data_IF_070709087142
#
_entry.id   IF_070709087142
#
_cell.length_a   1.000
_cell.length_b   1.000
_cell.length_c   1.000
_cell.angle_alpha   90.00
_cell.angle_beta   90.00
_cell.angle_gamma   90.00
#
_symmetry.space_group_name_H-M   'P 1'
#
loop_
_entity.id
_entity.type
_entity.pdbx_description
1 polymer ?
#
# COMPACT_ATOMS: atom_id res chain seq x y z
N UNK A 1 9.28 -14.61 -44.86
CA UNK A 1 8.99 -13.52 -43.18
C UNK A 1 10.18 -12.61 -43.62
N UNK A 2 9.67 -11.51 -43.27
CA UNK A 2 10.49 -9.99 -43.11
C UNK A 2 12.06 -10.30 -42.27
N UNK A 3 13.22 -9.46 -42.30
CA UNK A 3 14.12 -9.22 -41.65
C UNK A 3 13.53 -9.09 -40.15
N UNK A 4 14.84 -9.40 -39.08
CA UNK A 4 14.29 -8.77 -37.98
C UNK A 4 14.71 -7.63 -37.79
N UNK A 5 15.58 -6.70 -38.14
CA UNK A 5 15.42 -5.43 -38.19
C UNK A 5 14.51 -4.43 -38.52
N UNK A 6 13.53 -5.14 -39.66
CA UNK A 6 12.41 -4.48 -40.18
C UNK A 6 11.16 -4.46 -39.75
N UNK A 7 11.12 -5.89 -38.62
CA UNK A 7 10.15 -5.85 -37.27
C UNK A 7 10.54 -5.27 -36.04
N UNK A 8 11.33 -4.85 -35.91
CA UNK A 8 11.84 -3.69 -34.77
C UNK A 8 11.09 -2.56 -35.34
N UNK A 9 11.67 -1.64 -36.51
CA UNK A 9 11.59 -0.94 -37.05
C UNK A 9 9.88 -0.57 -37.03
N UNK A 10 9.52 -1.29 -37.52
CA UNK A 10 8.02 -1.59 -37.77
C UNK A 10 7.47 -1.71 -36.64
N UNK A 11 7.66 -1.89 -35.45
CA UNK A 11 7.15 -2.38 -34.01
C UNK A 11 7.50 -0.60 -33.62
N UNK A 12 8.42 -0.40 -33.64
CA UNK A 12 9.01 1.14 -33.15
C UNK A 12 7.96 2.10 -33.69
N UNK A 13 7.68 2.25 -34.57
CA UNK A 13 7.05 3.43 -35.44
C UNK A 13 5.39 3.29 -35.22
N UNK A 14 4.99 1.66 -35.01
CA UNK A 14 3.76 1.61 -34.54
C UNK A 14 3.71 2.07 -33.27
N UNK A 15 4.47 1.97 -31.87
CA UNK A 15 4.42 2.45 -31.31
C UNK A 15 4.61 3.80 -30.96
N UNK A 16 5.24 4.29 -31.74
CA UNK A 16 5.27 6.28 -31.99
C UNK A 16 4.28 6.68 -32.25
N UNK A 17 3.37 5.94 -33.33
CA UNK A 17 1.89 6.12 -33.76
C UNK A 17 0.93 6.22 -32.62
N UNK A 18 1.27 5.23 -31.64
CA UNK A 18 0.08 5.20 -31.13
C UNK A 18 0.30 5.38 -29.80
N UNK A 19 1.76 5.97 -29.38
CA UNK A 19 1.59 6.46 -28.03
C UNK A 19 1.13 7.67 -27.31
N UNK A 20 0.50 8.76 -28.72
CA UNK A 20 0.25 10.34 -28.08
C UNK A 20 -1.76 10.26 -29.14
N UNK A 21 -1.88 9.23 -29.70
CA UNK A 21 -2.99 9.12 -30.19
C UNK A 21 -4.07 8.29 -30.44
N UNK A 22 -4.89 8.23 -29.08
CA UNK A 22 -6.16 7.54 -29.26
C UNK A 22 -6.44 6.32 -30.68
N UNK A 23 -7.02 7.27 -31.46
CA UNK A 23 -7.37 6.80 -33.15
C UNK A 23 -6.72 5.67 -33.85
N UNK A 24 -5.10 6.24 -33.38
CA UNK A 24 -4.27 5.34 -33.95
C UNK A 24 -3.71 3.72 -33.13
N UNK A 25 -4.17 3.76 -31.66
CA UNK A 25 -4.16 2.85 -31.05
C UNK A 25 -5.38 1.69 -31.53
N UNK A 26 -6.65 2.61 -31.56
CA UNK A 26 -7.74 1.83 -32.25
C UNK A 26 -7.49 1.14 -33.58
N UNK A 27 -6.76 1.76 -34.39
CA UNK A 27 -6.50 1.14 -35.49
C UNK A 27 -5.56 0.08 -35.61
N UNK A 28 -4.97 0.22 -35.12
CA UNK A 28 -3.39 -1.12 -34.78
C UNK A 28 -3.87 -2.19 -34.17
N UNK A 29 -5.02 -1.80 -33.19
CA UNK A 29 -5.81 -3.12 -32.67
C UNK A 29 -6.85 -3.89 -33.57
N UNK A 30 -7.56 -2.79 -34.29
CA UNK A 30 -8.36 -3.10 -35.71
C UNK A 30 -7.95 -4.32 -35.88
N UNK A 31 -6.71 -3.83 -36.65
CA UNK A 31 -6.14 -4.28 -37.96
C UNK A 31 -5.25 -5.37 -37.25
N UNK A 32 -5.59 -6.12 -36.42
CA UNK A 32 -4.70 -7.02 -35.97
C UNK A 32 -3.24 -6.76 -35.34
N UNK A 33 -2.70 -5.72 -35.23
CA UNK A 33 -1.31 -5.29 -34.30
C UNK A 33 -0.95 -5.99 -33.34
N UNK A 34 -1.69 -6.95 -32.80
CA UNK A 34 -1.53 -7.36 -31.64
C UNK A 34 -0.66 -8.67 -31.22
N UNK A 35 -1.24 -9.97 -32.16
CA UNK A 35 -0.53 -11.14 -32.21
C UNK A 35 1.09 -10.73 -33.00
N UNK A 36 1.16 -10.30 -33.35
CA UNK A 36 2.54 -9.93 -34.66
C UNK A 36 3.58 -9.46 -33.02
N UNK A 37 2.88 -8.52 -32.33
CA UNK A 37 3.53 -8.22 -31.12
C UNK A 37 4.02 -9.16 -29.72
N UNK A 38 3.34 -9.84 -29.46
CA UNK A 38 2.95 -11.21 -28.91
C UNK A 38 3.96 -12.26 -29.40
N UNK A 39 4.63 -12.51 -30.56
CA UNK A 39 5.19 -13.09 -31.44
C UNK A 39 6.30 -12.82 -31.49
N UNK A 40 6.84 -11.42 -31.52
CA UNK A 40 8.00 -10.35 -31.11
C UNK A 40 8.52 -10.32 -29.97
N UNK A 41 7.88 -10.17 -28.86
CA UNK A 41 8.24 -10.37 -27.62
C UNK A 41 8.88 -11.71 -27.38
N UNK A 42 8.30 -12.70 -28.03
CA UNK A 42 8.78 -14.13 -27.40
C UNK A 42 10.50 -14.50 -28.05
N UNK A 43 11.25 -13.49 -29.02
CA UNK A 43 12.23 -13.45 -29.70
C UNK A 43 13.32 -13.55 -28.93
N UNK A 44 13.91 -14.38 -27.88
CA UNK A 44 15.13 -14.66 -26.74
C UNK A 44 16.35 -13.99 -27.14
N UNK A 45 16.59 -14.01 -28.44
CA UNK A 45 17.71 -14.07 -29.30
C UNK A 45 17.54 -12.74 -29.41
N UNK A 46 16.89 -11.74 -29.26
CA UNK A 46 17.19 -10.07 -29.86
C UNK A 46 16.22 -9.37 -28.42
N UNK A 47 16.69 -8.79 -27.30
CA UNK A 47 16.32 -7.93 -26.33
C UNK A 47 15.32 -7.02 -27.49
N UNK A 48 16.42 -6.22 -28.02
CA UNK A 48 15.95 -4.76 -28.84
C UNK A 48 14.30 -5.19 -29.91
N UNK A 49 13.85 -6.33 -30.16
CA UNK A 49 13.18 -7.02 -30.28
C UNK A 49 12.05 -7.27 -29.64
N UNK A 50 12.10 -7.72 -27.99
CA UNK A 50 11.23 -7.74 -27.04
C UNK A 50 11.12 -6.46 -26.42
N UNK A 51 11.81 -5.51 -26.74
CA UNK A 51 11.84 -4.37 -25.76
C UNK A 51 10.59 -3.58 -26.88
N UNK A 52 10.94 -3.34 -28.44
CA UNK A 52 10.36 -2.59 -29.65
C UNK A 52 8.89 -3.39 -29.30
N UNK A 53 8.46 -4.32 -29.32
CA UNK A 53 7.03 -5.42 -29.09
C UNK A 53 6.64 -5.05 -27.78
N UNK A 54 7.25 -4.57 -26.59
CA UNK A 54 6.96 -4.63 -25.28
C UNK A 54 6.16 -3.19 -25.09
N UNK A 55 7.08 -2.19 -25.75
CA UNK A 55 6.69 -0.47 -26.03
C UNK A 55 5.64 -0.71 -26.66
N UNK A 56 5.64 -1.33 -27.91
CA UNK A 56 3.92 -1.24 -28.39
C UNK A 56 2.61 -1.42 -28.11
N UNK A 57 3.12 -2.71 -27.22
CA UNK A 57 1.79 -3.29 -26.14
C UNK A 57 1.71 -2.41 -24.70
N UNK A 58 2.72 -1.42 -24.20
CA UNK A 58 2.56 -1.18 -23.48
C UNK A 58 1.82 0.19 -23.89
N UNK A 59 2.07 1.01 -25.12
CA UNK A 59 0.65 2.08 -25.66
C UNK A 59 -0.61 1.71 -26.39
N UNK A 60 -0.50 0.60 -26.32
CA UNK A 60 -1.83 0.12 -27.17
C UNK A 60 -3.21 0.00 -25.43
N UNK A 61 -2.20 0.42 -24.26
CA UNK A 61 -3.23 -0.15 -22.82
C UNK A 61 -3.45 0.82 -22.57
N UNK A 62 -4.65 1.96 -22.81
CA UNK A 62 -5.53 2.99 -22.01
C UNK A 62 -6.73 2.94 -21.83
N UNK A 63 -7.11 1.77 -22.03
CA UNK A 63 -8.46 1.15 -21.76
C UNK A 63 -8.38 -0.38 -21.81
N UNK A 64 -10.04 -0.74 -20.81
CA UNK A 64 -9.97 -2.04 -20.81
C UNK A 64 -10.37 -2.99 -21.87
N UNK A 65 -10.78 -2.77 -22.73
CA UNK A 65 -10.87 -3.01 -24.32
C UNK A 65 -9.95 -3.61 -25.48
N UNK A 66 -8.97 -2.61 -25.43
CA UNK A 66 -7.47 -2.85 -25.75
C UNK A 66 -6.73 -3.97 -24.89
N UNK A 67 -6.89 -3.79 -23.75
CA UNK A 67 -6.20 -4.70 -22.51
C UNK A 67 -6.81 -6.30 -22.44
N UNK A 68 -7.90 -6.11 -22.47
CA UNK A 68 -8.73 -7.53 -22.82
C UNK A 68 -8.48 -8.03 -23.79
N UNK A 69 -8.20 -7.58 -25.07
CA UNK A 69 -7.63 -8.01 -26.37
C UNK A 69 -6.43 -8.58 -26.64
N UNK A 70 -5.41 -7.95 -25.55
CA UNK A 70 -3.96 -8.45 -25.19
C UNK A 70 -4.01 -9.54 -24.28
N UNK A 71 -5.08 -9.55 -23.11
CA UNK A 71 -5.17 -10.51 -22.50
C UNK A 71 -5.54 -11.90 -23.24
N UNK A 72 -6.42 -11.52 -23.94
CA UNK A 72 -7.47 -12.91 -24.40
C UNK A 72 -7.08 -13.29 -25.77
N UNK A 73 -5.93 -12.38 -26.29
CA UNK A 73 -5.21 -12.56 -27.34
C UNK A 73 -4.85 -14.62 -27.39
N UNK A 74 -5.04 -15.14 -28.29
CA UNK A 74 -4.92 -16.19 -28.54
C UNK A 74 -4.93 -17.41 -27.11
N UNK A 75 -5.32 -17.08 -25.74
CA UNK A 75 -5.37 -17.40 -24.67
C UNK A 75 -3.83 -17.71 -23.80
N UNK A 76 -2.93 -16.77 -24.18
CA UNK A 76 -1.50 -16.95 -24.44
C UNK A 76 -1.21 -16.17 -23.82
N UNK A 77 -1.65 -14.81 -24.03
CA UNK A 77 -1.31 -13.05 -24.06
C UNK A 77 -0.56 -12.81 -22.61
N UNK A 78 -0.99 -13.25 -21.90
CA UNK A 78 -0.88 -13.30 -20.21
C UNK A 78 0.46 -14.05 -19.94
N UNK A 79 0.26 -14.96 -20.22
CA UNK A 79 1.33 -16.13 -20.22
C UNK A 79 2.82 -16.22 -20.54
N UNK A 80 2.80 -15.36 -21.93
CA UNK A 80 3.93 -14.61 -22.70
C UNK A 80 4.54 -13.56 -21.91
N UNK A 81 3.44 -12.75 -21.62
CA UNK A 81 4.12 -11.61 -20.69
C UNK A 81 4.70 -11.93 -19.46
N UNK A 82 4.16 -12.62 -18.36
CA UNK A 82 5.02 -13.72 -17.28
C UNK A 82 6.06 -14.11 -17.70
N UNK A 83 5.95 -15.05 -18.87
CA UNK A 83 7.33 -15.81 -19.10
C UNK A 83 8.44 -14.96 -19.21
N UNK A 84 8.25 -13.99 -19.95
CA UNK A 84 8.93 -12.89 -20.71
C UNK A 84 9.93 -11.80 -19.41
N UNK A 85 9.05 -11.54 -18.85
CA UNK A 85 9.29 -10.81 -17.12
C UNK A 85 9.91 -11.87 -16.11
N UNK A 86 9.71 -13.08 -16.65
CA UNK A 86 10.17 -13.65 -15.51
C UNK A 86 12.19 -14.21 -16.17
N UNK A 87 12.49 -14.58 -17.64
CA UNK A 87 13.71 -14.96 -18.28
C UNK A 87 14.29 -14.47 -18.80
N UNK A 88 13.97 -12.81 -19.33
CA UNK A 88 14.27 -11.58 -20.44
C UNK A 88 15.56 -10.36 -19.18
N UNK A 89 16.47 -10.35 -19.91
CA UNK A 89 17.16 -9.17 -19.09
C UNK A 89 16.44 -7.80 -18.75
N UNK A 90 17.43 -7.34 -18.09
CA UNK A 90 16.84 -6.24 -17.32
C UNK A 90 16.30 -5.30 -17.82
N UNK A 91 16.89 -4.59 -18.96
CA UNK A 91 16.20 -3.78 -19.84
C UNK A 91 14.72 -4.11 -20.34
N UNK A 92 14.82 -5.51 -20.76
CA UNK A 92 13.15 -6.09 -21.33
C UNK A 92 12.10 -6.23 -20.40
N UNK A 93 12.47 -6.68 -18.82
CA UNK A 93 12.19 -6.65 -17.69
C UNK A 93 11.40 -5.39 -17.30
N UNK A 94 11.68 -4.32 -17.74
CA UNK A 94 11.75 -2.60 -16.83
C UNK A 94 10.28 -2.65 -18.21
N UNK A 95 10.37 -2.79 -19.37
CA UNK A 95 9.12 -2.74 -20.24
C UNK A 95 8.00 -3.71 -20.55
N UNK A 96 8.52 -5.01 -19.56
CA UNK A 96 7.77 -5.98 -19.37
C UNK A 96 6.57 -5.49 -18.03
N UNK A 97 7.82 -4.99 -17.19
CA UNK A 97 7.00 -4.84 -15.93
C UNK A 97 6.01 -3.79 -15.92
N UNK A 98 6.45 -2.67 -16.87
CA UNK A 98 5.36 -1.06 -17.10
C UNK A 98 4.20 -1.82 -17.67
N UNK A 99 4.39 -2.58 -18.93
CA UNK A 99 2.70 -3.30 -19.51
C UNK A 99 1.79 -3.80 -18.69
N UNK A 100 2.75 -4.95 -17.30
CA UNK A 100 1.87 -5.23 -16.36
C UNK A 100 1.09 -4.67 -16.03
N UNK A 101 1.77 -3.16 -15.65
CA UNK A 101 1.16 -2.44 -14.71
C UNK A 101 0.10 -1.47 -15.09
N UNK A 102 0.00 -0.92 -17.22
CA UNK A 102 -0.63 -0.26 -17.16
C UNK A 102 -1.82 -1.30 -17.38
N UNK A 103 -1.98 -2.92 -18.02
CA UNK A 103 -2.92 -3.59 -17.76
C UNK A 103 -4.07 -3.94 -16.53
N UNK A 104 -3.07 -3.83 -15.76
CA UNK A 104 -3.99 -3.82 -14.26
C UNK A 104 -4.24 -2.56 -13.44
N UNK A 105 -3.73 -1.20 -13.88
CA UNK A 105 -4.72 -0.21 -13.85
C UNK A 105 -6.37 -0.07 -14.82
N UNK A 106 -5.65 -0.93 -16.21
CA UNK A 106 -7.02 -0.07 -17.29
C UNK A 106 -7.95 -1.88 -17.25
N UNK A 107 -7.47 -2.71 -16.82
CA UNK A 107 -8.44 -3.73 -16.57
C UNK A 107 -8.36 -4.51 -15.33
N UNK A 108 -9.56 -4.83 -14.48
CA UNK A 108 -9.63 -5.48 -13.28
C UNK A 108 -9.47 -7.12 -13.89
N UNK A 109 -10.19 -7.01 -14.98
CA UNK A 109 -9.90 -8.76 -15.18
C UNK A 109 -8.24 -9.04 -15.57
N UNK A 110 -7.44 -8.27 -16.08
CA UNK A 110 -6.15 -8.47 -16.25
C UNK A 110 -5.54 -9.03 -14.46
N UNK A 111 -5.65 -7.73 -14.30
CA UNK A 111 -5.53 -8.50 -12.06
C UNK A 111 -4.97 -9.86 -11.99
N UNK A 112 -6.36 -10.57 -12.29
CA UNK A 112 -7.12 -11.57 -12.09
C UNK A 112 -6.40 -12.77 -13.43
N UNK A 113 -5.91 -12.25 -14.62
CA UNK A 113 -5.35 -13.62 -15.49
C UNK A 113 -4.16 -13.80 -14.88
N UNK A 114 -2.90 -11.96 -14.45
CA UNK A 114 -2.03 -11.94 -13.79
C UNK A 114 -1.65 -13.04 -12.41
N UNK A 115 -3.06 -13.18 -11.63
CA UNK A 115 -3.22 -13.39 -10.43
C UNK A 115 -2.96 -15.14 -10.75
N UNK A 116 -3.85 -15.76 -11.81
CA UNK A 116 -3.70 -16.84 -11.79
C UNK A 116 -2.18 -17.73 -12.85
N UNK A 117 -1.55 -16.51 -13.52
CA UNK A 117 -0.51 -16.40 -13.62
C UNK A 117 0.87 -16.31 -13.28
N UNK A 118 0.25 -16.28 -11.69
CA UNK A 118 1.66 -15.90 -10.57
C UNK A 118 2.69 -15.00 -10.99
N UNK A 119 2.04 -13.78 -11.41
CA UNK A 119 3.13 -12.59 -11.86
C UNK A 119 3.97 -12.28 -10.49
N UNK A 120 3.08 -11.99 -9.69
CA UNK A 120 3.64 -11.31 -8.22
C UNK A 120 5.00 -12.38 -7.79
N UNK A 121 4.98 -13.46 -7.81
CA UNK A 121 6.42 -14.21 -7.82
C UNK A 121 7.16 -13.21 -8.03
N UNK A 122 7.79 -13.62 -9.75
CA UNK A 122 8.45 -13.07 -10.54
C UNK A 122 9.30 -11.47 -10.46
N UNK A 123 7.58 -10.37 -10.29
CA UNK A 123 7.94 -8.70 -9.54
C UNK A 123 8.91 -9.25 -8.24
N UNK A 124 8.08 -9.67 -7.57
CA UNK A 124 9.01 -9.69 -5.89
C UNK A 124 10.33 -9.99 -6.42
N UNK A 125 10.81 -11.36 -6.93
CA UNK A 125 12.36 -11.42 -6.79
C UNK A 125 12.77 -10.21 -7.55
N UNK A 126 12.20 -9.87 -9.05
CA UNK A 126 12.90 -8.76 -9.34
C UNK A 126 13.01 -7.40 -8.33
N UNK A 127 12.04 -7.65 -7.43
CA UNK A 127 11.97 -5.99 -6.26
C UNK A 127 13.43 -6.40 -5.37
N UNK A 128 13.92 -7.55 -5.35
CA UNK A 128 14.53 -8.20 -4.11
C UNK A 128 15.92 -8.46 -4.43
N UNK A 129 16.36 -8.43 -6.12
CA UNK A 129 17.73 -8.60 -5.95
C UNK A 129 18.57 -7.70 -5.13
N UNK A 130 19.48 -7.46 -4.78
CA UNK A 130 20.45 -6.66 -4.08
C UNK A 130 19.85 -6.25 -3.05
N UNK A 131 18.96 -5.98 -2.65
CA UNK A 131 18.02 -5.47 -1.51
C UNK A 131 18.32 -6.04 0.06
N UNK A 132 18.78 -7.62 -0.01
CA UNK A 132 19.23 -8.18 1.11
C UNK A 132 20.93 -9.11 0.85
N UNK A 133 21.81 -7.89 0.63
CA UNK A 133 23.06 -8.60 0.26
C UNK A 133 23.27 -8.14 1.79
N UNK A 134 24.12 -8.72 1.98
CA UNK A 134 25.10 -8.68 3.84
C UNK A 134 25.57 -8.10 4.32
N UNK A 135 26.39 -7.55 2.93
CA UNK A 135 27.63 -6.11 3.52
C UNK A 135 27.13 -5.14 4.24
N UNK A 136 25.83 -4.40 4.48
CA UNK A 136 25.75 -3.12 4.43
C UNK A 136 25.11 -3.65 6.22
N UNK A 137 25.90 -4.56 6.92
CA UNK A 137 25.35 -5.04 8.56
C UNK A 137 27.17 -4.54 9.29
N UNK A 138 27.76 -4.07 8.28
CA UNK A 138 29.27 -3.88 9.11
C UNK A 138 29.53 -2.47 9.79
N UNK A 139 27.90 -1.72 9.78
CA UNK A 139 28.18 -0.41 10.96
C UNK A 139 26.98 -0.40 11.65
N UNK A 140 27.08 -0.34 13.16
CA UNK A 140 26.20 0.32 13.80
C UNK A 140 24.34 -0.90 13.63
N UNK A 141 25.03 -2.12 14.18
CA UNK A 141 24.13 -2.94 15.86
C UNK A 141 24.76 -3.20 16.81
N UNK A 142 25.12 -2.76 17.78
CA UNK A 142 25.26 -3.48 18.95
C UNK A 142 24.76 -5.03 19.33
N UNK A 143 25.29 -5.78 19.70
CA UNK A 143 25.33 -7.18 20.05
C UNK A 143 24.06 -7.36 20.82
N UNK A 144 23.42 -8.19 19.44
CA UNK A 144 21.84 -8.91 19.88
C UNK A 144 23.01 -10.48 19.75
N UNK A 145 22.49 -11.18 21.45
CA UNK A 145 22.99 -12.49 21.40
C UNK A 145 22.06 -13.65 20.16
N UNK A 146 23.20 -14.71 20.15
CA UNK A 146 23.06 -15.63 19.21
C UNK A 146 21.87 -16.17 19.50
N UNK A 147 21.02 -16.00 20.46
CA UNK A 147 20.05 -17.11 20.98
C UNK A 147 18.93 -16.78 20.26
N UNK A 148 18.81 -14.81 19.63
CA UNK A 148 17.50 -14.22 18.97
C UNK A 148 17.71 -14.72 17.15
N UNK A 149 19.02 -15.41 17.04
CA UNK A 149 19.05 -15.38 15.74
C UNK A 149 18.77 -17.15 15.33
N UNK A 150 19.06 -17.85 16.33
CA UNK A 150 18.44 -19.10 16.16
C UNK A 150 17.25 -19.35 16.41
N UNK A 151 16.24 -18.45 17.11
CA UNK A 151 14.94 -18.50 17.18
C UNK A 151 14.54 -18.34 16.00
N UNK A 152 14.74 -17.53 15.46
CA UNK A 152 14.15 -16.76 13.82
C UNK A 152 13.99 -17.81 13.14
N UNK A 153 15.61 -18.66 12.82
CA UNK A 153 15.88 -19.85 11.87
C UNK A 153 14.57 -21.17 12.26
N UNK A 154 14.91 -21.13 13.86
CA UNK A 154 13.83 -22.54 14.58
C UNK A 154 12.20 -22.26 14.20
N UNK A 155 11.72 -21.10 14.23
CA UNK A 155 10.30 -20.68 13.86
C UNK A 155 10.02 -20.91 12.64
N UNK A 156 11.30 -20.53 11.21
CA UNK A 156 10.75 -21.14 9.85
C UNK A 156 10.91 -22.32 9.22
N UNK A 157 11.30 -23.43 10.08
CA UNK A 157 11.60 -24.44 10.01
C UNK A 157 10.28 -25.58 11.02
N UNK A 158 9.28 -24.64 11.46
CA UNK A 158 8.29 -25.51 12.28
C UNK A 158 6.67 -25.21 10.98
N UNK A 159 7.08 -24.21 10.34
CA UNK A 159 5.99 -24.01 8.91
C UNK A 159 6.55 -24.94 7.78
N UNK A 160 5.75 -26.15 7.68
CA UNK A 160 5.77 -26.89 6.83
C UNK A 160 5.54 -26.61 5.80
N UNK A 161 5.85 -26.22 4.58
CA UNK A 161 5.59 -26.38 3.25
C UNK A 161 6.46 -27.26 2.68
N UNK A 162 6.21 -28.57 2.30
CA UNK A 162 6.67 -29.96 1.50
C UNK A 162 7.46 -29.46 0.69
N UNK A 163 9.11 -29.79 1.06
CA UNK A 163 9.68 -30.17 0.00
C UNK A 163 9.35 -31.44 -0.95
N UNK A 164 9.03 -31.25 -1.84
CA UNK A 164 8.81 -31.59 -2.68
C UNK A 164 10.34 -32.01 -3.88
N UNK A 165 11.18 -32.62 -3.28
CA UNK A 165 12.12 -33.20 -4.19
C UNK A 165 11.53 -33.92 -5.45
N UNK A 166 11.45 -33.10 -6.57
CA UNK A 166 11.62 -33.90 -7.59
C UNK A 166 12.84 -34.47 -7.99
N UNK A 167 12.84 -35.35 -7.58
CA UNK A 167 14.12 -36.38 -8.38
C UNK A 167 13.87 -36.58 -10.06
N UNK A 168 15.01 -36.35 -11.20
CA UNK A 168 14.60 -36.73 -12.36
C UNK A 168 14.76 -35.72 -13.35
N UNK A 169 15.99 -35.11 -13.12
CA UNK A 169 16.65 -34.85 -14.81
C UNK A 169 16.13 -33.53 -15.25
N UNK A 170 16.99 -32.43 -15.48
CA UNK A 170 17.32 -31.50 -16.04
C UNK A 170 18.18 -29.74 -15.64
N UNK A 171 19.19 -30.15 -15.60
CA UNK A 171 20.45 -28.87 -16.61
C UNK A 171 20.25 -27.07 -15.92
N UNK A 172 20.79 -27.27 -14.65
CA UNK A 172 21.61 -25.59 -15.18
C UNK A 172 21.15 -24.89 -15.88
N UNK A 173 20.26 -23.89 -14.70
CA UNK A 173 19.94 -22.20 -15.98
C UNK A 173 19.81 -21.26 -14.74
N UNK A 174 19.58 -21.19 -13.54
CA UNK A 174 20.06 -20.33 -12.44
C UNK A 174 20.80 -19.22 -12.43
N UNK A 175 22.49 -19.84 -13.23
CA UNK A 175 23.67 -18.71 -12.50
C UNK A 175 23.96 -18.13 -13.67
N UNK A 176 23.22 -17.76 -14.51
CA UNK A 176 23.44 -17.28 -15.93
C UNK A 176 22.64 -15.68 -15.43
N UNK A 177 21.97 -15.83 -15.26
CA UNK A 177 20.53 -14.57 -15.32
C UNK A 177 21.25 -13.54 -13.88
N UNK A 178 21.93 -14.22 -12.70
CA UNK A 178 22.30 -14.13 -12.17
C UNK A 178 23.45 -13.06 -11.97
N UNK A 179 24.84 -13.22 -12.63
CA UNK A 179 25.71 -13.32 -13.37
C UNK A 179 25.63 -11.71 -14.21
N UNK A 180 24.58 -12.11 -15.32
CA UNK A 180 24.57 -10.43 -15.61
C UNK A 180 23.80 -9.43 -15.17
N UNK A 181 22.82 -9.49 -14.17
CA UNK A 181 22.39 -8.49 -13.77
C UNK A 181 23.17 -7.88 -13.01
N UNK A 182 24.62 -8.62 -12.39
CA UNK A 182 25.64 -8.24 -11.84
C UNK A 182 26.21 -7.09 -11.92
N UNK A 183 26.37 -7.49 -13.69
CA UNK A 183 27.16 -6.32 -14.75
C UNK A 183 26.03 -4.84 -15.11
N UNK A 184 24.82 -4.88 -14.84
CA UNK A 184 24.17 -4.08 -15.71
C UNK A 184 24.27 -2.69 -14.59
N UNK A 185 23.89 -1.65 -15.06
CA UNK A 185 24.39 -0.04 -14.36
C UNK A 185 23.27 0.17 -13.26
N UNK A 186 23.54 0.97 -12.18
CA UNK A 186 22.56 1.11 -11.25
C UNK A 186 21.37 1.75 -12.05
N UNK A 187 21.58 2.66 -12.75
CA UNK A 187 20.17 3.14 -13.39
C UNK A 187 19.17 1.88 -13.90
N UNK A 188 19.56 1.07 -14.39
CA UNK A 188 18.55 0.01 -14.89
C UNK A 188 17.99 -0.49 -14.04
N UNK A 189 18.98 -1.37 -12.90
CA UNK A 189 19.01 -1.28 -11.53
C UNK A 189 17.68 -0.96 -10.95
N UNK A 190 17.49 0.68 -10.97
CA UNK A 190 17.06 0.66 -10.40
C UNK A 190 15.30 1.56 -11.03
N UNK A 191 15.39 1.29 -12.51
CA UNK A 191 14.40 1.30 -13.07
C UNK A 191 13.42 0.35 -13.52
N UNK A 192 14.31 -0.73 -13.48
CA UNK A 192 13.43 -1.76 -12.95
C UNK A 192 12.68 -2.12 -11.61
N UNK A 193 13.12 -1.78 -10.65
CA UNK A 193 13.19 -1.58 -9.38
C UNK A 193 11.85 -0.98 -9.29
N UNK A 194 11.92 0.31 -9.17
CA UNK A 194 10.74 1.34 -9.68
C UNK A 194 9.17 0.73 -10.86
N UNK A 195 9.60 -0.14 -11.55
CA UNK A 195 8.92 -0.53 -12.84
C UNK A 195 8.34 -1.81 -11.79
N UNK A 196 8.74 -2.81 -11.32
CA UNK A 196 8.07 -3.83 -10.14
C UNK A 196 7.18 -3.35 -8.99
N UNK A 197 7.68 -2.37 -9.04
CA UNK A 197 7.08 -1.70 -7.10
C UNK A 197 5.75 -0.86 -7.82
N UNK A 198 5.56 -0.40 -9.22
CA UNK A 198 4.61 0.08 -9.77
C UNK A 198 3.65 -1.06 -9.98
N UNK A 199 3.97 -2.15 -10.88
CA UNK A 199 3.41 -2.94 -11.05
C UNK A 199 2.31 -3.85 -9.85
N UNK A 200 3.26 -4.05 -8.89
CA UNK A 200 2.68 -4.82 -7.67
C UNK A 200 1.57 -3.63 -6.93
N UNK A 201 2.00 -2.30 -7.15
CA UNK A 201 1.04 -1.58 -6.46
C UNK A 201 -0.74 -1.83 -7.42
N UNK A 202 -0.21 -1.60 -8.88
CA UNK A 202 -1.51 -1.54 -9.66
C UNK A 202 -1.84 -3.16 -9.60
N UNK A 203 -1.40 -3.90 -9.20
CA UNK A 203 -2.27 -5.38 -9.44
C UNK A 203 -2.74 -5.70 -7.77
N UNK A 204 -2.07 -5.02 -6.91
CA UNK A 204 -2.76 -4.86 -5.52
C UNK A 204 -3.82 -3.83 -5.26
N UNK A 205 -4.14 -3.16 -6.11
CA UNK A 205 -5.21 -1.79 -6.14
C UNK A 205 -6.76 -2.25 -5.36
N UNK A 206 -6.90 -2.52 -4.80
CA UNK A 206 -8.55 -2.70 -4.36
C UNK A 206 -8.47 -4.34 -4.94
N UNK A 207 -7.49 -5.18 -5.09
CA UNK A 207 -7.64 -7.35 -5.15
C UNK A 207 -7.26 -7.64 -3.41
N UNK A 208 -7.96 -7.69 -2.90
CA UNK A 208 -7.25 -8.81 -1.65
C UNK A 208 -6.60 -10.24 -1.98
N UNK A 209 -6.68 -10.29 -3.20
CA UNK A 209 -6.03 -11.77 -3.42
C UNK A 209 -5.15 -11.52 -3.63
N UNK A 210 -4.43 -10.38 -4.59
CA UNK A 210 -3.34 -10.59 -4.90
C UNK A 210 -2.76 -9.58 -3.64
N UNK A 211 -2.81 -8.78 -2.90
CA UNK A 211 -2.35 -8.38 -1.95
C UNK A 211 -2.48 -9.74 -1.04
N UNK A 212 -3.00 -10.72 -0.93
CA UNK A 212 -2.90 -11.64 0.33
C UNK A 212 -1.68 -12.76 -0.59
N UNK A 213 -1.46 -12.65 -2.02
CA UNK A 213 -0.62 -13.23 -2.76
C UNK A 213 0.68 -12.54 -2.82
N UNK A 214 1.06 -11.46 -2.34
CA UNK A 214 2.38 -10.12 -2.37
C UNK A 214 2.83 -10.72 -0.56
N UNK A 215 1.79 -11.02 0.17
CA UNK A 215 2.30 -10.98 1.78
C UNK A 215 2.57 -13.02 1.98
N UNK A 216 2.62 -13.27 1.31
CA UNK A 216 3.01 -14.76 0.96
C UNK A 216 4.66 -15.50 0.92
N UNK A 217 4.70 -13.82 -0.03
CA UNK A 217 6.28 -14.24 -0.66
C UNK A 217 7.01 -13.27 0.66
N UNK A 218 8.56 -13.14 0.18
CA UNK A 218 8.93 -11.65 0.91
C UNK A 218 8.83 -10.44 0.52
N UNK A 219 7.51 -10.14 -0.18
CA UNK A 219 7.17 -8.82 -0.76
C UNK A 219 7.23 -7.93 0.37
N UNK A 220 6.40 -8.45 0.96
CA UNK A 220 6.29 -7.01 2.59
C UNK A 220 7.82 -6.38 3.14
N UNK A 221 8.81 -7.32 3.45
CA UNK A 221 9.70 -6.92 3.59
C UNK A 221 11.13 -6.64 2.88
N UNK A 222 10.87 -6.97 1.60
CA UNK A 222 11.29 -6.04 0.20
C UNK A 222 10.88 -4.46 0.11
N UNK A 223 9.30 -4.24 0.35
CA UNK A 223 8.58 -2.84 0.15
C UNK A 223 9.13 -2.01 0.87
N UNK A 224 9.16 -2.50 2.59
CA UNK A 224 9.70 -1.92 3.61
C UNK A 224 11.16 -1.69 3.57
N UNK A 225 11.77 -2.36 2.88
CA UNK A 225 13.55 -2.13 3.04
C UNK A 225 13.83 -0.59 1.53
N UNK A 226 12.75 -1.18 0.65
CA UNK A 226 13.22 0.41 -0.67
C UNK A 226 12.12 1.40 0.20
N UNK A 227 11.41 1.50 0.59
CA UNK A 227 10.85 2.53 1.67
C UNK A 227 11.73 3.31 2.23
N UNK A 228 12.81 2.05 3.00
CA UNK A 228 14.28 2.89 3.86
C UNK A 228 15.08 3.59 2.85
N UNK A 229 15.78 3.02 1.91
CA UNK A 229 16.81 3.14 0.87
C UNK A 229 16.27 3.72 -0.39
N UNK A 230 15.01 3.78 -0.93
CA UNK A 230 15.08 4.14 -1.94
C UNK A 230 15.00 5.23 -2.35
N UNK A 231 15.04 5.77 -3.34
CA UNK A 231 14.76 6.78 -4.43
C UNK A 231 13.59 7.62 -4.06
N UNK A 232 12.99 8.58 -4.20
CA UNK A 232 11.74 9.20 -4.06
C UNK A 232 10.11 8.50 -4.69
N UNK A 233 10.53 7.94 -6.08
CA UNK A 233 9.50 7.62 -7.00
C UNK A 233 9.17 6.24 -6.12
N UNK A 234 10.40 5.22 -6.10
CA UNK A 234 10.25 3.65 -5.77
C UNK A 234 10.07 4.28 -4.33
N UNK A 235 10.23 4.64 -3.26
CA UNK A 235 9.60 4.76 -1.97
C UNK A 235 7.86 5.22 -1.90
N UNK A 236 8.04 6.02 -2.82
CA UNK A 236 6.23 7.04 -3.16
C UNK A 236 5.67 4.81 -3.83
N UNK A 237 5.62 4.09 -4.85
CA UNK A 237 5.04 3.38 -5.43
C UNK A 237 5.15 2.16 -4.20
N UNK A 238 6.22 1.95 -3.55
CA UNK A 238 6.32 0.76 -2.34
C UNK A 238 5.25 1.23 -1.05
N UNK A 239 5.35 2.90 -0.76
CA UNK A 239 4.40 3.11 -0.01
C UNK A 239 2.79 2.82 -0.34
N UNK A 240 2.65 2.91 -1.70
CA UNK A 240 1.36 3.02 -2.26
C UNK A 240 0.95 1.33 -2.39
N UNK A 241 1.72 0.60 -2.63
CA UNK A 241 1.68 -1.01 -2.29
C UNK A 241 1.47 -1.16 -1.16
N UNK A 242 1.97 -0.85 -0.36
CA UNK A 242 1.76 -1.05 1.25
C UNK A 242 0.74 -0.44 1.25
N UNK A 243 0.03 0.44 1.15
CA UNK A 243 -1.61 1.06 1.47
C UNK A 243 -2.69 0.08 0.86
N UNK A 244 -2.15 -0.20 -0.42
CA UNK A 244 -3.63 -1.31 -0.96
C UNK A 244 -3.03 -2.68 -0.27
N UNK A 245 -2.39 -3.53 0.63
CA UNK A 245 -2.51 -4.47 0.93
C UNK A 245 -2.79 -4.09 2.51
N UNK A 246 -2.48 -3.20 3.36
CA UNK A 246 -3.33 -2.34 4.38
C UNK A 246 -4.79 -2.48 4.46
N UNK A 247 -5.37 -1.41 3.44
CA UNK A 247 -6.10 -1.60 2.68
C UNK A 247 -7.31 -2.79 2.35
N UNK A 248 -6.93 -4.09 1.98
CA UNK A 248 -7.25 -5.67 1.77
C UNK A 248 -7.01 -6.01 3.57
N UNK A 249 -5.88 -5.65 4.32
CA UNK A 249 -6.16 -6.44 5.50
C UNK A 249 -6.98 -5.42 6.40
N UNK A 250 -8.01 -4.22 6.54
CA UNK A 250 -8.19 -3.85 6.93
C UNK A 250 -10.26 -4.35 6.84
N UNK A 251 -10.50 -4.85 5.54
CA UNK A 251 -11.56 -5.18 4.73
C UNK A 251 -11.72 -7.00 5.52
N UNK A 252 -10.52 -7.42 5.06
CA UNK A 252 -10.14 -8.82 5.37
C UNK A 252 -9.63 -9.89 6.89
N UNK A 253 -9.99 -10.08 7.56
CA UNK A 253 -9.39 -10.34 8.79
C UNK A 253 -8.38 -11.19 8.86
N UNK A 254 -8.74 -12.36 7.43
CA UNK A 254 -7.65 -13.65 7.72
C UNK A 254 -6.16 -12.90 7.08
N UNK A 255 -6.73 -11.92 6.08
CA UNK A 255 -5.25 -11.65 5.38
C UNK A 255 -4.79 -10.45 6.56
N UNK A 256 -5.63 -9.88 7.20
CA UNK A 256 -5.10 -9.09 8.57
C UNK A 256 -4.10 -9.90 9.81
N UNK A 257 -4.58 -11.04 9.90
CA UNK A 257 -3.90 -12.22 11.15
C UNK A 257 -2.65 -12.45 10.70
N UNK A 258 -2.92 -13.81 9.31
CA UNK A 258 -1.61 -13.95 8.55
C UNK A 258 -1.00 -12.95 8.15
N UNK A 259 -0.44 -11.83 7.86
CA UNK A 259 0.64 -10.90 7.28
C UNK A 259 1.15 -10.09 8.22
N UNK A 260 -0.10 -9.37 9.23
CA UNK A 260 0.53 -8.33 9.99
C UNK A 260 0.16 -8.76 11.88
N UNK A 261 0.45 -10.04 11.97
CA UNK A 261 0.75 -10.62 13.74
C UNK A 261 1.88 -9.90 14.07
N UNK A 262 1.39 -9.54 15.52
CA UNK A 262 2.54 -8.34 16.45
C UNK A 262 3.79 -9.16 16.38
N UNK A 263 4.28 -10.62 16.41
CA UNK A 263 5.68 -11.29 16.19
C UNK A 263 6.22 -10.94 14.90
N UNK A 264 5.32 -10.69 13.43
CA UNK A 264 6.01 -11.00 12.33
C UNK A 264 7.27 -9.87 11.99
N UNK A 265 8.29 -10.25 11.42
CA UNK A 265 9.44 -9.40 11.21
C UNK A 265 8.89 -8.51 9.82
N UNK A 266 8.40 -9.09 9.29
CA UNK A 266 8.32 -8.42 8.13
C UNK A 266 6.72 -7.12 8.64
N UNK A 267 5.56 -7.36 9.28
CA UNK A 267 4.59 -6.45 9.66
C UNK A 267 5.46 -5.19 10.53
N UNK A 268 6.60 -5.67 11.50
CA UNK A 268 7.36 -5.03 12.10
C UNK A 268 8.10 -3.89 11.14
N UNK A 269 8.88 -4.40 10.38
CA UNK A 269 9.86 -3.22 9.44
C UNK A 269 8.92 -2.27 8.41
N UNK A 270 7.78 -3.53 7.80
CA UNK A 270 6.51 -2.01 7.73
C UNK A 270 6.24 -1.22 8.09
N UNK A 271 5.84 -1.20 9.55
CA UNK A 271 5.43 -0.24 10.42
C UNK A 271 6.63 0.86 11.01
N UNK A 272 7.42 -0.19 10.92
CA UNK A 272 8.97 0.96 11.59
C UNK A 272 9.05 2.34 10.30
N UNK A 273 9.16 1.53 9.18
CA UNK A 273 9.25 2.55 7.65
C UNK A 273 7.96 3.20 7.87
N UNK A 274 6.80 2.94 7.72
CA UNK A 274 5.67 4.09 7.80
C UNK A 274 5.45 5.03 8.82
N UNK A 275 6.38 4.70 10.01
CA UNK A 275 6.43 5.73 11.26
C UNK A 275 7.44 6.74 10.72
N UNK A 276 8.52 5.99 10.10
CA UNK A 276 9.97 6.74 9.76
C UNK A 276 9.24 7.55 8.95
N UNK A 277 8.21 7.40 8.02
CA UNK A 277 8.12 8.61 6.62
C UNK A 277 6.91 9.64 7.51
N UNK A 278 6.06 8.76 8.43
CA UNK A 278 5.60 10.15 9.10
C UNK A 278 5.71 11.10 10.01
N UNK A 279 6.63 10.70 10.18
CA UNK A 279 8.26 11.53 11.08
C UNK A 279 9.07 12.21 10.33
N UNK A 280 9.33 12.19 9.38
CA UNK A 280 10.44 12.75 8.71
C UNK A 280 9.84 13.36 7.48
N UNK A 281 9.13 12.86 6.79
CA UNK A 281 9.02 13.11 5.27
C UNK A 281 8.46 14.65 5.29
N UNK A 282 8.37 15.57 4.23
CA UNK A 282 7.86 16.56 3.38
C UNK A 282 7.04 16.52 2.61
N UNK A 283 6.88 15.13 2.03
CA UNK A 283 5.72 15.29 1.12
C UNK A 283 4.46 14.86 1.41
N UNK A 284 3.45 15.47 1.13
CA UNK A 284 1.58 15.17 1.61
C UNK A 284 1.41 14.38 0.73
N UNK A 285 1.70 13.96 -0.25
CA UNK A 285 1.45 12.44 -0.93
C UNK A 285 1.39 11.76 -0.02
N UNK A 286 2.80 11.36 0.07
CA UNK A 286 3.66 9.85 0.98
C UNK A 286 3.17 10.09 2.75
N UNK A 287 3.03 10.96 3.29
CA UNK A 287 2.36 11.32 3.93
C UNK A 287 1.14 10.81 4.54
N UNK A 288 0.12 11.70 3.38
CA UNK A 288 -1.37 10.82 3.63
C UNK A 288 -1.28 9.26 3.35
N UNK A 289 -0.33 8.92 2.78
CA UNK A 289 -0.22 7.69 2.11
C UNK A 289 0.01 6.37 3.04
N UNK A 290 0.84 6.97 3.79
CA UNK A 290 1.58 6.37 4.81
C UNK A 290 0.12 6.22 6.11
N UNK A 291 -0.11 7.53 6.67
CA UNK A 291 -1.40 7.69 7.57
C UNK A 291 -2.46 6.74 7.13
N UNK A 292 -2.87 6.67 6.08
CA UNK A 292 -3.93 5.94 5.74
C UNK A 292 -3.35 4.26 5.63
N UNK A 293 -2.41 4.31 5.30
CA UNK A 293 -1.76 2.48 5.56
C UNK A 293 -1.82 1.77 7.80
N UNK A 294 -1.31 3.26 8.27
CA UNK A 294 -1.24 2.98 9.42
C UNK A 294 -2.48 3.20 10.04
N UNK A 295 -3.67 4.17 9.99
CA UNK A 295 -5.23 3.68 10.11
C UNK A 295 -5.72 2.12 10.05
N UNK A 296 -5.50 1.98 8.70
CA UNK A 296 -6.43 0.28 8.68
C UNK A 296 -5.28 -0.86 9.30
N UNK A 297 -4.20 -0.13 9.66
CA UNK A 297 -3.78 -1.17 10.58
C UNK A 297 -3.87 -0.95 11.95
N UNK A 298 -5.07 -0.66 12.51
CA UNK A 298 -5.69 0.09 13.67
C UNK A 298 -5.83 -1.03 14.57
N UNK A 299 -6.65 -2.20 13.86
CA UNK A 299 -7.12 -3.24 14.72
C UNK A 299 -5.75 -4.67 15.19
N UNK A 300 -4.71 -3.96 14.79
CA UNK A 300 -3.38 -4.83 14.79
C UNK A 300 -3.02 -4.92 15.82
N UNK A 301 -2.78 -3.30 16.50
CA UNK A 301 -1.67 -3.00 17.27
C UNK A 301 -2.62 -3.39 18.63
N UNK A 302 -1.72 -3.84 19.71
CA UNK A 302 -1.94 -3.67 20.75
C UNK A 302 -1.64 -2.79 21.66
N UNK A 303 -2.37 -2.73 22.92
CA UNK A 303 -2.50 -1.08 23.99
C UNK A 303 -1.36 -1.10 23.97
N UNK A 304 -0.27 -1.86 24.39
CA UNK A 304 0.99 -1.32 24.59
C UNK A 304 1.59 -0.79 23.64
N UNK A 305 1.59 -0.85 22.68
CA UNK A 305 1.97 -0.28 21.59
C UNK A 305 1.94 0.92 21.63
N UNK A 306 2.23 1.78 21.85
CA UNK A 306 1.87 3.27 22.41
C UNK A 306 2.84 4.19 21.28
N UNK A 307 3.58 3.57 20.62
CA UNK A 307 4.60 4.50 19.79
C UNK A 307 3.78 5.05 18.19
N UNK A 308 2.81 4.47 18.17
CA UNK A 308 1.77 4.36 17.01
C UNK A 308 1.43 5.65 17.00
N UNK A 309 0.44 5.93 18.06
CA UNK A 309 -0.32 7.48 18.19
C UNK A 309 0.25 8.38 18.35
N UNK A 310 1.18 8.76 19.28
CA UNK A 310 2.01 9.97 19.15
C UNK A 310 2.40 10.59 17.93
N UNK A 311 3.02 9.67 17.65
CA UNK A 311 2.87 10.38 15.86
C UNK A 311 2.07 11.03 14.49
N UNK A 312 0.93 9.90 15.00
CA UNK A 312 -0.43 10.59 14.35
C UNK A 312 -0.86 11.59 15.19
N UNK A 313 -1.07 11.67 16.39
CA UNK A 313 -1.44 12.94 17.04
C UNK A 313 -1.17 14.07 16.86
N UNK A 314 0.53 14.17 16.27
CA UNK A 314 1.28 15.69 16.23
C UNK A 314 0.49 15.47 14.73
N UNK A 315 0.40 14.75 13.86
CA UNK A 315 -0.20 15.50 12.62
C UNK A 315 -1.63 15.77 12.41
N UNK A 316 -2.24 16.18 13.70
CA UNK A 316 -3.46 16.87 13.44
C UNK A 316 -2.88 18.39 13.46
N UNK A 317 -1.94 18.44 14.38
CA UNK A 317 -2.06 19.97 13.71
C UNK A 317 -0.55 20.25 12.56
N UNK A 318 -0.74 19.50 11.25
CA UNK A 318 0.21 19.84 10.35
C UNK A 318 -0.26 20.89 9.56
N UNK A 319 0.23 21.66 9.03
CA UNK A 319 0.00 23.17 8.08
C UNK A 319 -1.00 22.35 6.99
N UNK A 320 -0.51 21.60 6.73
CA UNK A 320 -1.59 20.73 5.59
C UNK A 320 -2.63 20.42 6.00
N UNK A 321 -4.01 21.24 5.71
CA UNK A 321 -5.17 20.95 6.45
C UNK A 321 -5.69 19.18 5.93
N UNK A 322 -5.58 18.69 4.58
CA UNK A 322 -5.70 17.08 3.79
C UNK A 322 -4.72 16.41 4.75
N UNK A 323 -3.37 16.70 5.44
CA UNK A 323 -2.99 15.89 6.20
C UNK A 323 -3.48 15.56 7.59
N UNK A 324 -3.75 16.81 8.02
CA UNK A 324 -4.42 16.35 9.02
C UNK A 324 -5.82 16.04 9.53
N UNK A 325 -6.69 16.51 8.40
CA UNK A 325 -7.62 15.32 8.56
C UNK A 325 -7.51 13.85 7.89
N UNK A 326 -6.33 13.82 7.58
CA UNK A 326 -6.04 12.21 7.26
C UNK A 326 -5.45 11.91 8.69
N UNK A 327 -5.04 12.25 9.59
CA UNK A 327 -4.26 12.14 10.51
C UNK A 327 -5.49 11.64 11.73
N UNK A 328 -6.54 12.47 11.47
CA UNK A 328 -8.01 12.57 12.29
C UNK A 328 -8.68 11.34 11.42
N UNK A 329 -8.86 11.04 10.69
CA UNK A 329 -9.43 9.35 9.70
C UNK A 329 -8.74 8.60 10.36
N UNK A 330 -7.32 8.25 10.45
CA UNK A 330 -6.54 7.30 10.74
C UNK A 330 -6.83 7.11 12.18
N UNK A 331 -6.69 8.02 12.98
CA UNK A 331 -7.06 8.28 14.43
C UNK A 331 -8.34 7.36 14.79
N UNK A 332 -9.38 8.19 14.07
CA UNK A 332 -10.52 7.13 14.30
C UNK A 332 -10.63 6.24 13.99
N UNK A 333 -9.69 5.35 13.04
CA UNK A 333 -9.86 3.74 12.96
C UNK A 333 -9.12 3.43 14.37
N UNK A 334 -8.66 3.92 14.89
CA UNK A 334 -8.24 3.15 16.58
C UNK A 334 -9.21 3.64 17.25
N UNK A 335 -10.04 4.41 17.69
CA UNK A 335 -11.23 4.51 18.40
C UNK A 335 -12.78 4.15 18.50
N UNK A 336 -12.93 3.64 16.75
CA UNK A 336 -14.36 3.50 16.38
C UNK A 336 -14.46 2.03 17.31
N UNK A 337 -15.88 1.52 17.62
CA UNK A 337 -16.27 0.75 18.27
C UNK A 337 -15.81 -0.81 17.94
N UNK A 338 -15.67 -0.87 16.41
CA UNK A 338 -15.23 -1.93 15.86
C UNK A 338 -13.88 -2.32 16.15
N UNK A 339 -12.59 -1.50 17.34
CA UNK A 339 -12.00 -1.25 17.90
C UNK A 339 -11.94 -2.19 19.29
N UNK A 340 -11.36 -3.53 19.64
CA UNK A 340 -11.88 -4.00 20.45
C UNK A 340 -10.91 -3.18 21.59
N UNK A 341 -9.98 -2.40 21.28
CA UNK A 341 -8.78 -1.70 22.39
C UNK A 341 -9.47 -0.03 22.63
N UNK A 342 -10.35 0.11 21.46
CA UNK A 342 -11.10 1.70 21.78
C UNK A 342 -11.29 2.57 22.83
N UNK A 343 -11.22 1.85 23.68
CA UNK A 343 -11.07 2.80 25.11
C UNK A 343 -9.03 3.10 25.56
N UNK A 344 -8.86 2.09 25.65
CA UNK A 344 -7.31 2.00 25.98
C UNK A 344 -6.76 2.86 24.50
N UNK A 345 -7.18 2.77 23.52
CA UNK A 345 -6.65 3.95 22.26
C UNK A 345 -6.86 5.53 22.48
N UNK A 346 -8.15 5.70 23.04
CA UNK A 346 -8.71 6.63 23.16
C UNK A 346 -8.30 7.83 24.30
N UNK A 347 -7.58 6.87 25.71
CA UNK A 347 -6.80 7.31 27.00
C UNK A 347 -5.65 7.90 26.07
N UNK A 348 -4.45 6.91 25.76
CA UNK A 348 -3.52 7.14 25.13
C UNK A 348 -3.18 8.62 24.14
N UNK A 349 -4.61 8.42 22.80
CA UNK A 349 -4.51 9.80 22.30
C UNK A 349 -4.44 10.74 23.04
N UNK A 350 -5.65 11.18 24.46
CA UNK A 350 -5.52 12.00 24.86
C UNK A 350 -4.05 12.33 26.28
N UNK A 351 -3.76 11.32 26.26
CA UNK A 351 -2.20 11.48 26.93
C UNK A 351 -1.31 12.27 26.02
N UNK A 352 -1.59 11.68 24.52
CA UNK A 352 -0.08 12.88 23.55
C UNK A 352 -0.59 13.82 23.08
N UNK A 353 -1.99 14.75 24.08
CA UNK A 353 -2.68 15.86 23.77
C UNK A 353 -3.60 16.19 22.30
N UNK A 354 -4.27 14.81 22.14
CA UNK A 354 -5.13 15.29 20.79
C UNK A 354 -6.20 16.02 20.70
N UNK A 355 -6.78 16.36 22.17
CA UNK A 355 -7.74 17.12 22.41
C UNK A 355 -7.46 18.64 22.07
N UNK A 356 -6.68 19.38 22.53
CA UNK A 356 -6.48 20.54 21.95
C UNK A 356 -5.99 20.92 20.36
N UNK A 357 -5.63 19.52 20.25
CA UNK A 357 -5.24 19.17 18.87
C UNK A 357 -6.45 19.11 17.46
N UNK A 358 -7.25 18.23 18.33
CA UNK A 358 -8.41 18.44 17.93
C UNK A 358 -9.72 19.43 17.85
N UNK A 359 -9.30 20.52 19.07
CA UNK A 359 -10.14 21.76 19.27
C UNK A 359 -9.61 23.24 18.41
N UNK A 360 -8.29 22.62 18.05
CA UNK A 360 -7.70 23.45 16.86
C UNK A 360 -8.26 23.45 15.30
N UNK A 361 -8.34 21.98 15.16
CA UNK A 361 -8.77 21.54 13.71
C UNK A 361 -10.31 21.46 13.45
N UNK A 362 -11.05 21.70 14.50
CA UNK A 362 -12.25 22.59 14.49
C UNK A 362 -12.74 23.60 13.77
N UNK A 363 -11.47 24.81 14.20
CA UNK A 363 -11.32 25.74 13.13
C UNK A 363 -10.64 25.67 11.66
N UNK A 364 -10.46 24.35 11.45
CA UNK A 364 -10.36 24.32 9.58
C UNK A 364 -11.32 24.32 8.99
N UNK A 365 -10.59 23.64 7.68
CA UNK A 365 -11.76 23.59 6.44
C UNK A 365 -12.57 22.81 6.71
N UNK A 366 -13.78 22.31 6.05
CA UNK A 366 -15.11 21.84 6.11
C UNK A 366 -14.59 20.00 6.74
N UNK A 367 -14.19 19.56 5.75
CA UNK A 367 -13.27 18.62 5.90
C UNK A 367 -12.33 18.01 7.04
N UNK A 368 -11.99 18.96 7.38
CA UNK A 368 -10.93 18.96 8.34
C UNK A 368 -11.81 18.91 9.85
N UNK A 369 -12.71 20.10 9.84
CA UNK A 369 -14.08 20.31 11.05
C UNK A 369 -14.49 18.60 10.93
N UNK A 370 -15.04 18.42 10.09
CA UNK A 370 -15.73 16.99 10.28
C UNK A 370 -14.93 15.76 10.68
N UNK A 371 -13.99 15.67 10.02
CA UNK A 371 -13.30 14.44 10.96
C UNK A 371 -12.49 14.67 11.98
N UNK A 372 -12.30 15.96 12.37
CA UNK A 372 -12.25 16.13 14.00
C UNK A 372 -13.35 16.15 14.66
N UNK A 373 -14.35 16.40 14.47
CA UNK A 373 -15.91 16.23 15.10
C UNK A 373 -15.62 15.05 15.62
N UNK A 374 -15.76 14.01 14.73
CA UNK A 374 -15.99 12.48 14.75
C UNK A 374 -14.76 11.92 15.84
N UNK A 375 -13.58 12.09 15.94
CA UNK A 375 -12.55 11.76 16.32
C UNK A 375 -12.48 12.13 17.55
N UNK A 376 -12.96 13.53 18.14
CA UNK A 376 -13.65 14.06 19.36
C UNK A 376 -14.62 13.35 20.10
N UNK A 377 -15.95 12.96 18.87
CA UNK A 377 -16.93 12.17 19.39
C UNK A 377 -16.65 10.87 20.06
N UNK A 378 -15.52 9.60 19.00
CA UNK A 378 -15.47 8.72 20.28
C UNK A 378 -14.56 9.15 21.17
N UNK A 379 -13.41 9.97 20.88
CA UNK A 379 -12.58 9.89 22.29
C UNK A 379 -13.71 10.48 23.84
N UNK A 380 -14.79 11.01 23.59
CA UNK A 380 -15.64 11.36 24.10
C UNK A 380 -17.15 10.58 24.52
N UNK A 381 -17.09 9.61 24.03
CA UNK A 381 -17.76 8.35 24.21
C UNK A 381 -16.80 7.10 24.73
N UNK A 382 -15.81 6.92 24.69
CA UNK A 382 -14.95 6.10 25.04
C UNK A 382 -13.74 6.29 26.31
N UNK A 383 -13.98 7.55 26.73
CA UNK A 383 -13.19 8.44 27.68
C UNK A 383 -13.71 9.27 28.18
N UNK A 384 -14.96 9.57 28.60
CA UNK A 384 -16.22 10.27 28.36
C UNK A 384 -16.15 10.68 30.56
N UNK A 385 -15.07 10.02 31.02
CA UNK A 385 -14.36 10.28 32.53
C UNK A 385 -13.14 11.22 32.71
N UNK A 386 -12.40 10.98 31.58
CA UNK A 386 -11.29 11.35 31.40
C UNK A 386 -10.98 13.48 32.24
N UNK A 387 -10.49 13.71 32.49
CA UNK A 387 -10.57 14.70 33.23
C UNK A 387 -9.95 16.51 32.21
N UNK A 388 -8.95 15.71 31.31
CA UNK A 388 -8.56 16.82 29.62
C UNK A 388 -9.77 17.30 29.15
N UNK A 389 -10.97 16.68 29.09
CA UNK A 389 -12.28 16.86 28.71
C UNK A 389 -12.96 18.06 29.05
N UNK A 390 -13.18 18.37 30.23
CA UNK A 390 -13.55 19.64 30.56
C UNK A 390 -12.65 20.62 30.44
N UNK A 391 -10.91 21.12 30.61
CA UNK A 391 -10.72 22.22 30.12
C UNK A 391 -10.61 22.65 28.74
N UNK A 392 -10.69 21.91 27.93
CA UNK A 392 -10.92 22.20 26.50
C UNK A 392 -12.12 22.46 25.92
N UNK A 393 -13.40 22.54 26.69
CA UNK A 393 -14.48 22.91 26.35
C UNK A 393 -15.14 22.23 25.54
N UNK A 394 -15.25 20.96 25.40
CA UNK A 394 -15.12 20.05 24.58
C UNK A 394 -17.01 19.56 24.63
N UNK A 395 -17.64 19.59 25.77
CA UNK A 395 -19.42 19.53 25.77
C UNK A 395 -19.81 20.45 25.12
N UNK A 396 -19.11 21.99 25.45
CA UNK A 396 -19.58 23.30 24.17
C UNK A 396 -19.46 23.12 23.08
N UNK A 397 -18.59 22.69 22.93
CA UNK A 397 -18.31 22.54 21.49
C UNK A 397 -19.06 21.13 20.57
N UNK A 398 -19.29 20.62 21.08
CA UNK A 398 -20.12 19.40 20.57
C UNK A 398 -21.66 19.86 20.82
N UNK A 399 -22.14 20.04 21.71
CA UNK A 399 -23.66 21.14 21.43
C UNK A 399 -23.40 22.25 20.55
N UNK A 400 -22.21 23.01 19.86
CA UNK A 400 -22.73 23.82 19.06
C UNK A 400 -22.63 23.82 17.93
N UNK A 401 -22.47 22.56 17.68
CA UNK A 401 -22.44 21.82 16.24
C UNK A 401 -23.47 22.12 15.06
N UNK A 402 -23.67 23.10 14.28
CA UNK A 402 -24.02 23.65 13.03
C UNK A 402 -25.57 22.48 12.75
N UNK A 403 -26.24 22.76 13.03
CA UNK A 403 -27.28 21.48 12.78
C UNK A 403 -28.09 21.67 10.99
N UNK A 404 -26.82 21.79 10.57
CA UNK A 404 -27.15 21.50 8.96
C UNK A 404 -26.24 20.86 8.88
N UNK A 405 -24.95 20.23 9.17
CA UNK A 405 -24.05 19.47 9.19
C UNK A 405 -24.82 18.17 9.99
N UNK A 406 -25.70 17.85 11.30
CA UNK A 406 -26.23 17.32 11.62
C UNK A 406 -27.22 16.72 10.72
N UNK A 407 -28.23 17.75 10.04
CA UNK A 407 -28.73 17.48 9.25
C UNK A 407 -28.33 16.72 7.48
N UNK A 408 -27.29 16.72 7.52
CA UNK A 408 -26.82 16.27 6.44
C UNK A 408 -25.77 14.87 6.61
N UNK A 409 -25.42 14.67 8.29
CA UNK A 409 -25.25 13.64 8.53
C UNK A 409 -25.98 12.73 9.61
N UNK A 410 -26.76 11.77 9.46
CA UNK A 410 -27.40 10.96 10.41
C UNK A 410 -27.09 10.58 11.19
N UNK A 411 -25.64 9.40 11.20
CA UNK A 411 -24.77 8.91 11.74
C UNK A 411 -23.68 10.02 12.83
N UNK A 412 -23.69 10.46 12.33
CA UNK A 412 -22.51 11.89 13.21
C UNK A 412 -23.92 12.53 13.80
N UNK A 413 -24.78 12.39 13.64
CA UNK A 413 -26.11 13.26 14.47
C UNK A 413 -26.15 12.32 15.85
N UNK A 414 -26.49 11.33 15.92
CA UNK A 414 -25.86 9.62 16.45
C UNK A 414 -24.84 9.83 17.72
N UNK A 415 -23.39 10.28 16.84
CA UNK A 415 -22.36 9.84 17.34
C UNK A 415 -22.30 11.13 18.74
N UNK A 416 -22.84 12.32 18.02
CA UNK A 416 -22.44 13.38 18.81
C UNK A 416 -23.48 13.51 20.20
N UNK A 417 -25.12 12.79 19.97
CA UNK A 417 -25.72 12.58 21.49
C UNK A 417 -25.16 11.49 22.22
N UNK A 418 -24.57 10.28 21.83
CA UNK A 418 -23.94 9.65 22.59
C UNK A 418 -22.62 10.08 23.01
N UNK A 419 -21.92 11.10 22.29
CA UNK A 419 -20.64 11.60 23.41
C UNK A 419 -20.68 12.74 23.78
N UNK A 420 -22.53 13.63 23.35
CA UNK A 420 -22.61 14.62 25.07
C UNK A 420 -22.87 13.72 26.09
N UNK A 421 -23.82 12.50 25.80
CA UNK A 421 -24.82 11.74 26.86
C UNK A 421 -23.51 11.31 27.74
N UNK A 422 -22.62 10.51 27.13
CA UNK A 422 -21.51 10.15 28.22
C UNK A 422 -20.79 11.23 29.15
N UNK A 423 -20.08 12.23 28.42
CA UNK A 423 -19.67 13.27 29.08
C UNK A 423 -20.60 13.80 30.31
N UNK A 424 -21.55 14.02 30.07
CA UNK A 424 -22.68 14.27 31.01
C UNK A 424 -22.74 13.05 32.34
N UNK A 425 -22.45 12.15 31.64
CA UNK A 425 -23.13 10.95 32.58
C UNK A 425 -21.82 11.41 33.83
N UNK A 426 -20.17 11.84 33.48
CA UNK A 426 -19.10 11.27 34.42
C UNK A 426 -19.20 12.63 35.00
N UNK A 427 -19.32 13.83 34.43
CA UNK A 427 -19.33 15.02 34.64
C UNK A 427 -20.37 15.90 35.62
N UNK A 428 -21.39 15.60 35.39
CA UNK A 428 -22.33 15.88 36.11
C UNK A 428 -22.56 14.93 37.76
N UNK A 429 -21.55 14.78 38.36
CA UNK A 429 -21.78 14.20 39.79
C UNK A 429 -22.54 15.16 40.54
N UNK A 430 -22.92 14.86 42.38
CA UNK A 430 -24.78 15.25 42.36
C UNK A 430 -24.59 17.06 43.23
N UNK A 431 -24.48 17.75 42.72
CA UNK A 431 -24.82 19.09 42.57
C UNK A 431 -25.50 19.87 42.29
N UNK A 432 -25.74 19.19 40.63
CA UNK A 432 -26.89 19.54 39.80
C UNK A 432 -27.99 19.24 39.70
N UNK A 433 -28.93 18.83 40.98
CA UNK A 433 -30.63 18.74 41.08
C UNK A 433 -30.95 19.82 41.80
N UNK A 434 -30.50 20.77 42.16
CA UNK A 434 -31.23 21.95 43.25
C UNK A 434 -31.61 23.29 41.71
N UNK A 435 -31.55 23.13 40.62
CA UNK A 435 -32.15 24.36 39.47
C UNK A 435 -32.86 23.49 38.42
N UNK A 436 -34.05 22.49 39.15
CA UNK A 436 -35.78 22.69 38.25
C UNK A 436 -36.89 22.47 39.23
N UNK A 437 -36.89 23.40 40.32
CA UNK A 437 -38.34 24.03 40.41
C UNK A 437 -38.58 25.13 41.04
N UNK A 438 -39.12 26.08 39.85
CA UNK A 438 -39.65 27.32 40.32
C UNK A 438 -40.73 27.16 39.56
N UNK A 439 -41.73 27.25 39.86
CA UNK A 439 -43.41 26.89 38.84
C UNK A 439 -43.70 27.93 37.77
#
# INVERSE_FOLDING_TARGET
MAPMAEKIEAANQLASLAKDNDRNKQIIVEEGGVPPFLKLIKEKDSPEAQIAAAVALFYLCNDGDRVRAISEESTAGVQTIVKVLADSPMRVQIWVARLVAVMAENDSGAQDYFARENVIRPLVTLLSFETFSDDQFGGQMGKQSIHSLVQMNKEMEKSSFSSFHSDGGGGSKGGGTRKEREKESWEVKQKLKMSCAEALWMLAKGSVSNSKRITETKGLLCLAKLVEIGEPELQFNCVMTIKEITFAAESNADLRRAAFKANSPAAKAVVDQLLRVIKGSSSPKLLVAALQSMGSLARTFPARETRVIGPLVNHLNNRSQEVAAEAAIALAKFTCEENFLCEAHSKTMIEFNAIPALMKLLRGSERAQLRALILLCYLAVNAGNHEALEPARVLTALEGVDRMVLAQYPELRELVAKAVYHINLYHRGPHSQRLTFVI
#
